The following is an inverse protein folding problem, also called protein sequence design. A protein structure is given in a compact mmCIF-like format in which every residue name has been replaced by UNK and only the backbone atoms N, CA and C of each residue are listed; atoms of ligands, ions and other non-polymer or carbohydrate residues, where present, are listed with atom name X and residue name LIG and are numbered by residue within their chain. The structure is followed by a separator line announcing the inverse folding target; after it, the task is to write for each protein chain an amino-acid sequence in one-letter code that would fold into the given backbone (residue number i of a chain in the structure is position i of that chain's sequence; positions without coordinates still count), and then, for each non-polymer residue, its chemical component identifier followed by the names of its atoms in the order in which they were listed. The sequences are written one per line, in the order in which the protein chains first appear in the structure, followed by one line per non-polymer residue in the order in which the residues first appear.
data_IF_874989711670
#
_entry.id   IF_874989711670
#
_cell.length_a   1.000
_cell.length_b   1.000
_cell.length_c   1.000
_cell.angle_alpha   90.00
_cell.angle_beta   90.00
_cell.angle_gamma   90.00
#
_symmetry.space_group_name_H-M   'P 1'
#
loop_
_entity.id
_entity.type
_entity.pdbx_description
1 polymer ?
#
# COMPACT_ATOMS: atom_id res chain seq x y z
N UNK A 1 53.00 16.39 -5.42
CA UNK A 1 52.22 16.14 -4.58
C UNK A 1 51.11 15.06 -5.03
N UNK A 2 51.66 13.78 -5.65
CA UNK A 2 51.49 12.99 -6.54
C UNK A 2 50.45 11.49 -5.79
N UNK A 3 49.27 12.09 -5.66
CA UNK A 3 48.46 10.40 -5.04
C UNK A 3 47.97 10.08 -5.88
N UNK A 4 48.24 8.37 -6.39
CA UNK A 4 47.21 7.38 -7.09
C UNK A 4 46.17 7.32 -6.78
N UNK A 5 44.83 8.25 -7.37
CA UNK A 5 43.38 8.18 -7.00
C UNK A 5 43.10 6.08 -7.56
N UNK A 6 42.58 5.52 -7.22
CA UNK A 6 41.84 4.42 -7.69
C UNK A 6 40.47 4.34 -7.64
N UNK A 7 40.01 4.46 -8.49
CA UNK A 7 38.71 4.45 -8.77
C UNK A 7 38.16 2.96 -8.77
N UNK A 8 37.83 2.05 -7.72
CA UNK A 8 36.97 0.86 -7.24
C UNK A 8 35.67 0.45 -7.99
N UNK A 9 34.92 1.44 -8.50
CA UNK A 9 33.54 1.25 -8.77
C UNK A 9 33.09 2.75 -9.22
N UNK A 10 31.95 2.51 -10.46
CA UNK A 10 31.12 3.52 -10.93
C UNK A 10 31.53 3.97 -12.28
N UNK A 11 31.70 2.92 -12.57
CA UNK A 11 31.99 2.76 -14.34
C UNK A 11 30.84 3.17 -15.42
N UNK A 12 29.81 2.37 -15.08
CA UNK A 12 28.62 2.70 -15.57
C UNK A 12 27.82 3.76 -15.50
N UNK A 13 28.48 4.39 -14.15
CA UNK A 13 27.86 5.56 -13.87
C UNK A 13 28.29 6.66 -14.28
N UNK A 14 29.68 6.93 -14.40
CA UNK A 14 30.62 7.63 -15.29
C UNK A 14 30.11 8.02 -16.46
N UNK A 15 30.05 6.48 -17.60
CA UNK A 15 29.32 6.39 -18.87
C UNK A 15 27.75 7.05 -18.70
N UNK A 16 27.20 7.16 -17.53
CA UNK A 16 26.03 7.44 -17.83
C UNK A 16 25.67 8.69 -17.53
N UNK A 17 26.76 9.29 -16.38
CA UNK A 17 27.17 10.85 -16.28
C UNK A 17 27.36 11.71 -18.00
N UNK A 18 28.06 11.07 -18.39
CA UNK A 18 28.75 11.34 -19.54
C UNK A 18 27.18 11.47 -20.64
N UNK A 19 26.74 10.48 -21.03
CA UNK A 19 25.33 10.70 -21.55
C UNK A 19 24.19 11.23 -21.70
N UNK A 20 24.80 11.61 -20.12
CA UNK A 20 23.50 12.49 -19.27
C UNK A 20 23.40 14.22 -19.39
N UNK A 21 24.65 14.57 -19.73
CA UNK A 21 25.74 15.76 -19.56
C UNK A 21 25.75 15.91 -21.35
N UNK A 22 25.48 15.17 -22.38
CA UNK A 22 25.84 15.25 -23.31
C UNK A 22 24.30 15.57 -24.07
N UNK A 23 23.21 14.54 -23.51
CA UNK A 23 21.82 15.32 -23.72
C UNK A 23 21.21 16.48 -23.13
N UNK A 24 21.63 16.81 -22.17
CA UNK A 24 21.26 18.39 -21.09
C UNK A 24 22.76 18.73 -20.30
N UNK A 25 23.22 19.60 -21.00
CA UNK A 25 24.06 20.58 -20.61
C UNK A 25 24.32 21.11 -19.10
N UNK A 26 23.38 21.47 -19.06
CA UNK A 26 23.17 22.10 -17.54
C UNK A 26 23.02 21.57 -16.32
N UNK A 27 23.30 19.74 -16.47
CA UNK A 27 24.17 18.85 -15.64
C UNK A 27 25.46 19.18 -15.29
N UNK A 28 26.24 19.81 -16.02
CA UNK A 28 27.42 20.19 -16.18
C UNK A 28 27.88 21.08 -15.02
N UNK A 29 26.78 21.92 -14.18
CA UNK A 29 26.67 22.86 -13.54
C UNK A 29 26.22 22.17 -12.02
N UNK A 30 25.85 21.10 -11.75
CA UNK A 30 25.64 19.79 -10.95
C UNK A 30 26.78 19.85 -10.00
N UNK A 31 27.08 19.70 -8.67
CA UNK A 31 27.89 19.02 -7.99
C UNK A 31 27.54 17.84 -7.23
N UNK A 32 28.18 16.73 -7.01
CA UNK A 32 27.96 15.71 -6.29
C UNK A 32 29.31 15.71 -5.15
N UNK A 33 28.53 15.43 -4.13
CA UNK A 33 29.55 15.21 -3.17
C UNK A 33 30.68 13.91 -3.10
N UNK A 34 31.76 14.29 -3.36
CA UNK A 34 32.73 12.99 -3.67
C UNK A 34 33.76 13.04 -2.14
N UNK A 35 33.15 11.81 -1.17
CA UNK A 35 34.25 11.69 0.37
C UNK A 35 35.16 10.18 -0.58
N UNK A 36 36.55 10.95 0.08
CA UNK A 36 38.14 9.87 -0.15
C UNK A 36 38.15 9.48 0.79
N UNK A 37 38.68 7.94 0.88
CA UNK A 37 39.43 7.55 1.64
C UNK A 37 40.55 7.26 1.77
N UNK A 38 41.29 7.16 2.58
CA UNK A 38 42.82 7.06 2.63
C UNK A 38 42.88 5.33 2.19
N UNK A 39 43.88 4.96 1.49
CA UNK A 39 44.06 3.31 1.25
C UNK A 39 44.66 2.93 2.72
N UNK A 40 43.79 1.79 3.46
CA UNK A 40 44.38 1.58 4.14
C UNK A 40 44.46 -0.05 4.41
N UNK A 41 44.53 -0.73 2.41
CA UNK A 41 44.82 -1.83 2.14
C UNK A 41 44.02 -2.81 1.99
N UNK A 42 44.32 -3.78 0.66
CA UNK A 42 43.63 -4.35 0.39
C UNK A 42 42.04 -5.07 0.83
N UNK A 43 42.39 -6.04 1.80
CA UNK A 43 41.35 -6.39 3.16
C UNK A 43 40.51 -4.91 3.19
N UNK A 44 40.91 -4.09 3.42
CA UNK A 44 40.11 -2.77 4.17
C UNK A 44 39.39 -2.73 2.81
N UNK A 45 39.52 -2.27 1.65
CA UNK A 45 38.74 -1.77 0.42
C UNK A 45 37.68 -3.25 0.26
N UNK A 46 37.96 -4.18 -0.01
CA UNK A 46 37.20 -5.80 0.14
C UNK A 46 36.10 -5.21 1.60
N UNK A 47 36.27 -5.44 2.40
CA UNK A 47 35.44 -4.90 3.46
C UNK A 47 34.86 -3.55 3.51
N UNK A 48 34.98 -2.87 2.65
CA UNK A 48 34.66 -1.36 2.82
C UNK A 48 33.47 -1.88 1.60
N UNK A 49 34.03 -2.21 0.19
CA UNK A 49 33.11 -3.06 -0.88
C UNK A 49 31.89 -3.55 -0.52
N UNK A 50 32.06 -4.95 0.08
CA UNK A 50 31.42 -5.57 0.91
C UNK A 50 30.11 -5.08 1.76
N UNK A 51 30.57 -4.12 2.56
CA UNK A 51 29.61 -3.10 3.49
C UNK A 51 28.78 -2.33 2.89
N UNK A 52 29.25 -1.40 1.62
CA UNK A 52 28.78 -0.34 0.92
C UNK A 52 27.42 -1.17 -0.03
N UNK A 53 27.75 -2.36 -0.48
CA UNK A 53 27.01 -3.31 -1.47
C UNK A 53 25.72 -4.04 -0.68
N UNK A 54 26.02 -4.34 0.55
CA UNK A 54 25.67 -5.09 1.77
C UNK A 54 24.37 -3.96 2.77
N UNK A 55 25.36 -2.73 3.11
CA UNK A 55 24.05 -2.02 3.50
C UNK A 55 23.47 -0.83 2.91
N UNK A 56 23.63 -1.21 1.43
CA UNK A 56 22.30 -0.17 0.49
C UNK A 56 21.40 -0.71 1.28
N UNK A 57 20.86 0.68 1.61
CA UNK A 57 19.13 0.52 2.34
C UNK A 57 18.88 1.27 0.93
N UNK A 58 17.68 0.09 0.35
CA UNK A 58 16.62 1.37 -0.61
C UNK A 58 16.11 1.85 0.30
N UNK A 59 15.34 3.09 -0.45
CA UNK A 59 14.54 3.75 0.11
C UNK A 59 12.80 2.87 0.34
N UNK A 60 12.39 3.34 1.58
CA UNK A 60 11.12 2.64 1.76
C UNK A 60 10.25 2.53 0.08
N UNK A 61 9.62 1.59 0.01
CA UNK A 61 8.19 2.13 -1.14
C UNK A 61 7.20 2.99 -0.57
N UNK A 62 7.01 3.31 0.43
CA UNK A 62 6.28 4.33 0.89
C UNK A 62 7.00 5.59 0.53
N UNK A 63 7.98 5.73 1.09
CA UNK A 63 8.56 7.19 0.40
C UNK A 63 8.76 7.03 -0.82
N UNK A 64 9.35 5.75 -2.13
CA UNK A 64 9.18 5.84 -3.81
C UNK A 64 7.80 6.51 -3.63
N UNK A 65 6.56 5.93 -3.49
CA UNK A 65 5.63 6.10 -3.67
C UNK A 65 5.26 7.82 -3.66
N UNK A 66 5.56 7.89 -2.63
CA UNK A 66 5.66 9.86 -2.05
C UNK A 66 6.08 10.69 -3.05
N UNK A 67 7.51 10.50 -3.01
CA UNK A 67 8.34 11.27 -3.54
C UNK A 67 8.92 11.18 -5.09
N UNK A 68 8.34 9.50 -5.80
CA UNK A 68 8.08 9.51 -7.09
C UNK A 68 7.48 10.14 -7.81
N UNK A 69 7.17 11.49 -8.24
CA UNK A 69 7.02 12.67 -9.23
C UNK A 69 6.30 12.16 -10.45
N UNK A 70 7.50 10.62 -10.86
CA UNK A 70 7.52 10.08 -12.53
C UNK A 70 6.14 9.31 -12.55
N UNK A 71 5.98 8.73 -10.94
CA UNK A 71 4.88 7.57 -11.05
C UNK A 71 3.50 8.95 -11.35
N UNK A 72 2.89 8.54 -12.04
CA UNK A 72 1.25 8.86 -12.12
C UNK A 72 0.57 8.40 -11.37
N UNK A 73 0.06 7.49 -11.42
CA UNK A 73 -0.48 6.05 -10.15
C UNK A 73 -0.24 6.76 -8.91
N UNK A 74 0.90 6.93 -8.54
CA UNK A 74 1.37 6.97 -6.81
C UNK A 74 0.83 8.62 -6.82
N UNK A 75 1.01 9.58 -7.77
CA UNK A 75 0.29 11.08 -7.43
C UNK A 75 -1.23 10.77 -7.33
N UNK A 76 -1.46 9.94 -8.01
CA UNK A 76 -3.04 10.16 -8.37
C UNK A 76 -3.65 9.22 -7.09
N UNK A 77 -3.11 8.42 -6.29
CA UNK A 77 -3.80 7.76 -4.98
C UNK A 77 -3.39 8.83 -4.04
N UNK A 78 -1.97 9.65 -4.08
CA UNK A 78 -2.33 11.03 -3.34
C UNK A 78 -3.27 12.02 -3.18
N UNK A 79 -4.02 12.33 -4.19
CA UNK A 79 -4.96 13.30 -5.01
C UNK A 79 -5.72 12.54 -4.12
N UNK A 80 -6.68 11.13 -4.68
CA UNK A 80 -7.42 10.18 -3.84
C UNK A 80 -7.41 10.60 -2.50
N UNK A 81 -6.59 10.29 -1.28
CA UNK A 81 -6.11 10.42 -0.02
C UNK A 81 -6.40 12.12 0.32
N UNK A 82 -6.18 12.91 -0.75
CA UNK A 82 -6.29 14.19 -0.64
C UNK A 82 -8.20 15.03 -0.03
N UNK A 83 -8.85 13.96 -1.21
CA UNK A 83 -10.35 13.88 -1.13
C UNK A 83 -10.94 13.57 0.20
N UNK A 84 -10.07 11.83 1.10
CA UNK A 84 -10.57 11.83 2.10
C UNK A 84 -9.66 12.28 3.35
N UNK A 85 -9.80 13.31 4.12
CA UNK A 85 -8.70 13.97 4.89
C UNK A 85 -8.98 13.00 6.29
N UNK A 86 -10.12 12.34 6.81
CA UNK A 86 -9.98 11.62 7.58
C UNK A 86 -9.29 9.84 7.42
N UNK A 87 -9.62 9.46 6.31
CA UNK A 87 -8.57 8.38 5.95
C UNK A 87 -6.91 8.87 5.83
N UNK A 88 -7.27 10.09 5.14
CA UNK A 88 -5.22 10.05 5.34
C UNK A 88 -4.53 10.53 6.62
N UNK A 89 -5.19 11.14 7.59
CA UNK A 89 -4.91 11.12 8.76
C UNK A 89 -4.46 9.64 9.58
N UNK A 90 -5.21 8.83 9.39
CA UNK A 90 -4.82 7.41 9.79
C UNK A 90 -3.70 6.54 8.81
N UNK A 91 -3.52 7.03 7.50
CA UNK A 91 -2.17 6.42 6.56
C UNK A 91 -0.83 6.90 6.93
N UNK A 92 0.02 5.86 7.37
CA UNK A 92 1.27 6.02 7.10
C UNK A 92 2.04 6.27 6.05
N UNK A 93 2.80 7.80 5.51
CA UNK A 93 3.24 7.57 4.07
C UNK A 93 5.06 7.31 4.07
N UNK A 94 5.40 7.40 5.25
CA UNK A 94 6.51 7.38 5.33
C UNK A 94 7.55 5.72 5.23
N UNK A 95 6.70 4.74 5.91
CA UNK A 95 6.75 3.16 6.17
C UNK A 95 6.05 2.42 5.44
N UNK A 96 6.50 1.16 4.87
CA UNK A 96 5.16 0.41 4.74
C UNK A 96 4.66 -0.44 5.77
N UNK A 97 5.56 -0.40 6.94
CA UNK A 97 4.67 -1.02 7.92
C UNK A 97 4.15 0.10 8.86
N UNK A 98 3.02 0.02 9.70
CA UNK A 98 2.42 0.65 10.35
C UNK A 98 3.22 0.30 12.30
N UNK A 99 3.87 1.26 12.88
CA UNK A 99 4.20 0.86 14.02
C UNK A 99 2.73 0.80 15.09
N UNK A 100 3.13 -0.22 16.25
CA UNK A 100 1.85 -0.78 16.86
C UNK A 100 0.83 0.73 17.71
N UNK A 101 1.66 1.28 18.37
CA UNK A 101 2.12 2.74 19.16
C UNK A 101 1.58 3.91 18.36
N UNK A 102 2.05 3.99 17.13
CA UNK A 102 1.46 5.37 16.26
C UNK A 102 0.37 5.33 15.60
N UNK A 103 -0.47 6.43 15.79
CA UNK A 103 -1.70 6.89 15.53
C UNK A 103 -2.36 6.17 14.08
N UNK A 104 -1.49 5.99 12.97
CA UNK A 104 -1.78 5.18 11.70
C UNK A 104 -2.31 3.97 11.82
N UNK A 105 -2.40 3.40 11.43
CA UNK A 105 -3.71 1.91 10.97
C UNK A 105 -3.09 1.88 9.89
N UNK A 106 -2.90 2.26 8.65
CA UNK A 106 -2.70 1.41 7.56
C UNK A 106 -1.22 2.15 6.46
N UNK A 107 -0.62 1.29 5.71
CA UNK A 107 0.18 2.15 5.15
C UNK A 107 0.02 2.80 3.83
N UNK A 108 0.67 3.65 3.37
CA UNK A 108 0.19 4.28 1.88
C UNK A 108 0.32 2.87 0.80
N UNK A 109 0.79 2.19 1.02
CA UNK A 109 1.19 1.12 0.17
C UNK A 109 -0.07 -0.07 0.30
N UNK A 110 -0.68 -0.01 1.70
CA UNK A 110 -1.56 -0.60 1.46
C UNK A 110 -3.21 -0.46 1.09
N UNK A 111 -3.01 1.18 1.21
CA UNK A 111 -4.33 2.19 0.55
C UNK A 111 -3.94 2.08 -1.67
N UNK A 112 -2.78 2.03 -1.77
CA UNK A 112 -2.61 1.70 -3.49
C UNK A 112 -3.23 0.42 -3.41
N UNK A 113 -2.74 -0.18 -2.89
CA UNK A 113 -3.32 -2.34 -3.04
C UNK A 113 -4.74 -2.13 -3.03
N UNK A 114 -5.54 -1.85 -2.06
CA UNK A 114 -6.59 -1.40 -1.74
C UNK A 114 -7.49 -0.52 -3.17
N UNK A 115 -6.81 0.26 -3.32
CA UNK A 115 -7.59 1.26 -4.31
C UNK A 115 -7.47 0.15 -6.12
N UNK A 116 -6.17 -0.39 -6.15
CA UNK A 116 -6.04 -1.16 -7.38
C UNK A 116 -7.09 -2.83 -7.33
N UNK A 117 -7.20 -3.22 -6.15
CA UNK A 117 -7.94 -4.12 -5.70
C UNK A 117 -9.86 -3.64 -5.94
N UNK A 118 -9.81 -2.76 -5.72
CA UNK A 118 -11.65 -2.56 -5.39
C UNK A 118 -11.78 -1.86 -7.12
N UNK A 119 -11.15 -0.97 -8.15
CA UNK A 119 -11.30 -0.82 -9.06
C UNK A 119 -10.71 -1.85 -9.83
N UNK A 120 -10.26 -2.57 -9.86
CA UNK A 120 -9.77 -3.60 -10.63
C UNK A 120 -8.45 -3.91 -11.96
N UNK A 121 -7.88 -2.37 -11.22
CA UNK A 121 -7.09 -2.16 -12.17
C UNK A 121 -5.31 -3.20 -12.07
N UNK A 122 -4.83 -2.71 -12.61
CA UNK A 122 -3.11 -2.67 -12.61
C UNK A 122 -2.77 -1.21 -12.95
N UNK A 123 -1.16 -1.14 -12.54
CA UNK A 123 -0.92 0.29 -12.96
C UNK A 123 -0.48 0.32 -13.99
N UNK A 124 -0.56 -0.39 -14.86
CA UNK A 124 -0.11 -0.52 -16.14
C UNK A 124 -1.64 -0.31 -17.06
N UNK A 125 -2.16 -0.95 -16.41
CA UNK A 125 -3.77 -0.42 -17.16
C UNK A 125 -3.99 0.75 -16.71
N UNK A 126 -3.44 1.54 -15.12
CA UNK A 126 -3.89 2.75 -14.91
C UNK A 126 -3.50 3.78 -15.89
N UNK A 127 -2.21 3.45 -16.71
CA UNK A 127 -1.59 4.23 -17.51
C UNK A 127 -2.41 4.77 -19.06
N UNK A 128 -3.15 3.25 -19.06
CA UNK A 128 -3.61 3.95 -20.49
C UNK A 128 -5.44 4.88 -20.12
N UNK A 129 -5.51 5.13 -18.96
CA UNK A 129 -6.79 5.69 -18.58
C UNK A 129 -6.50 7.48 -19.15
N UNK A 130 -7.56 7.74 -19.59
CA UNK A 130 -7.57 9.18 -19.80
C UNK A 130 -8.03 10.14 -18.53
N UNK A 131 -8.26 11.04 -18.11
CA UNK A 131 -8.66 12.06 -17.20
C UNK A 131 -9.89 12.13 -16.74
N UNK A 132 -11.03 11.40 -17.77
CA UNK A 132 -12.44 11.15 -17.36
C UNK A 132 -12.30 9.87 -16.28
N UNK A 133 -11.93 8.64 -16.95
CA UNK A 133 -11.74 7.45 -16.48
C UNK A 133 -11.21 7.40 -14.73
N UNK A 134 -10.03 8.55 -14.99
CA UNK A 134 -9.28 8.66 -13.65
C UNK A 134 -10.18 9.54 -12.55
N UNK A 135 -11.06 10.41 -12.83
CA UNK A 135 -12.13 10.93 -12.18
C UNK A 135 -12.99 9.95 -11.78
N UNK A 136 -13.65 9.01 -12.61
CA UNK A 136 -14.47 8.36 -12.51
C UNK A 136 -14.11 7.24 -10.92
N UNK A 137 -13.04 6.85 -11.21
CA UNK A 137 -12.45 5.92 -10.71
C UNK A 137 -12.03 6.80 -8.89
N UNK A 138 -11.72 7.57 -9.42
CA UNK A 138 -11.40 8.58 -7.77
C UNK A 138 -13.08 8.93 -6.81
N UNK A 139 -13.91 9.10 -7.93
CA UNK A 139 -15.38 9.06 -7.74
C UNK A 139 -15.59 7.98 -6.68
N UNK A 140 -15.43 6.61 -7.41
CA UNK A 140 -15.79 5.52 -6.68
C UNK A 140 -14.91 5.40 -5.86
N UNK A 141 -13.68 5.28 -5.66
CA UNK A 141 -13.12 5.05 -3.90
C UNK A 141 -13.26 5.70 -3.57
N UNK A 142 -13.94 6.71 -3.37
CA UNK A 142 -14.63 8.21 -2.52
C UNK A 142 -15.73 7.81 -1.65
N UNK A 143 -16.87 6.94 -2.92
CA UNK A 143 -17.65 6.48 -2.30
C UNK A 143 -17.88 5.33 -1.52
N UNK A 144 -16.52 4.47 -2.27
CA UNK A 144 -16.33 2.96 -1.20
C UNK A 144 -16.01 3.08 0.15
N UNK A 145 -15.03 4.36 0.34
CA UNK A 145 -14.68 4.83 1.61
C UNK A 145 -15.57 5.53 2.49
N UNK A 146 -16.92 6.07 1.70
CA UNK A 146 -17.89 6.72 2.36
C UNK A 146 -19.07 5.69 2.37
N UNK A 147 -19.75 4.45 2.38
CA UNK A 147 -19.65 3.14 2.20
C UNK A 147 -19.80 2.73 3.73
N UNK A 148 -18.38 2.31 3.89
CA UNK A 148 -17.71 2.00 5.17
C UNK A 148 -17.54 2.55 6.15
N UNK A 149 -18.06 3.87 6.22
CA UNK A 149 -18.17 4.67 7.01
C UNK A 149 -19.84 4.83 7.39
N UNK A 150 -20.60 4.30 6.87
CA UNK A 150 -22.20 4.37 6.93
C UNK A 150 -22.31 2.57 7.30
N UNK A 151 -21.37 1.91 6.66
CA UNK A 151 -21.95 0.34 6.69
C UNK A 151 -21.43 -0.57 7.93
N UNK A 152 -19.81 0.07 7.77
CA UNK A 152 -19.25 -0.76 8.51
C UNK A 152 -19.23 -0.75 10.31
N UNK A 153 -19.57 -1.01 11.21
CA UNK A 153 -19.29 -1.29 12.68
C UNK A 153 -18.07 -0.46 13.27
N UNK A 154 -17.82 0.60 13.80
CA UNK A 154 -17.04 1.16 14.79
C UNK A 154 -16.28 2.14 13.21
N UNK A 155 -16.63 2.34 12.19
CA UNK A 155 -15.42 2.70 11.03
C UNK A 155 -15.25 4.25 11.44
N UNK A 156 -16.60 4.95 12.07
CA UNK A 156 -16.00 6.33 12.20
C UNK A 156 -15.37 6.86 13.33
N UNK A 157 -15.75 5.91 14.25
CA UNK A 157 -14.69 5.69 15.80
C UNK A 157 -13.24 5.80 15.60
N UNK A 158 -13.17 4.75 15.14
CA UNK A 158 -11.77 4.22 14.38
C UNK A 158 -11.25 5.73 13.74
N UNK A 159 -11.88 6.08 12.73
CA UNK A 159 -11.05 6.67 11.42
C UNK A 159 -11.04 8.16 12.55
N UNK A 160 -11.53 8.58 13.33
CA UNK A 160 -12.15 9.95 13.81
C UNK A 160 -11.53 10.18 15.06
N UNK A 161 -10.84 9.11 15.50
CA UNK A 161 -9.52 8.93 16.30
C UNK A 161 -10.66 8.74 18.35
N UNK A 162 -11.27 8.45 17.75
CA UNK A 162 -12.17 8.06 19.44
C UNK A 162 -11.84 6.88 19.73
N UNK A 163 -11.72 5.87 18.77
CA UNK A 163 -10.74 4.63 19.40
C UNK A 163 -9.27 4.82 18.71
N UNK A 164 -8.33 4.82 20.04
CA UNK A 164 -7.42 4.69 19.90
C UNK A 164 -6.14 3.87 19.05
N UNK A 165 -5.34 3.89 18.30
CA UNK A 165 -4.83 3.29 17.04
C UNK A 165 -4.38 1.65 17.82
N UNK A 166 -3.65 1.88 18.99
CA UNK A 166 -3.11 0.58 19.51
C UNK A 166 -4.61 -0.69 19.56
N UNK A 167 -5.55 -0.03 20.17
CA UNK A 167 -6.92 -1.12 20.81
C UNK A 167 -7.18 -0.97 19.62
N UNK A 168 -7.21 -0.67 18.29
CA UNK A 168 -7.37 -1.03 17.06
C UNK A 168 -6.77 -2.25 16.14
N UNK A 169 -5.72 -2.04 16.44
CA UNK A 169 -4.26 -2.79 16.19
C UNK A 169 -4.82 -4.08 16.75
N UNK A 170 -4.59 -4.27 18.00
CA UNK A 170 -4.66 -4.92 18.98
C UNK A 170 -5.82 -6.54 19.03
N UNK A 171 -7.35 -5.45 18.58
CA UNK A 171 -9.18 -6.21 18.99
C UNK A 171 -9.36 -5.97 17.37
N UNK A 172 -9.20 -5.28 16.67
CA UNK A 172 -10.12 -4.88 15.65
C UNK A 172 -9.26 -5.17 14.18
N UNK A 173 -10.40 -5.67 13.91
CA UNK A 173 -10.14 -6.46 11.95
C UNK A 173 -9.90 -5.04 10.78
N UNK A 174 -10.90 -3.77 11.30
CA UNK A 174 -11.27 -2.87 10.40
C UNK A 174 -10.05 -2.01 10.12
N UNK A 175 -9.31 -2.11 11.25
CA UNK A 175 -7.72 -1.18 11.15
C UNK A 175 -6.21 -2.34 10.16
N UNK A 176 -7.14 -3.46 10.38
CA UNK A 176 -5.85 -4.44 9.62
C UNK A 176 -5.46 -4.44 8.18
N UNK A 177 -4.89 -4.44 7.58
CA UNK A 177 -4.33 -4.17 5.92
C UNK A 177 -5.18 -5.32 5.47
N UNK A 178 -5.30 -6.53 5.97
CA UNK A 178 -5.50 -7.86 5.26
C UNK A 178 -7.18 -7.75 5.14
N UNK A 179 -7.91 -6.82 6.19
CA UNK A 179 -9.42 -7.29 6.30
C UNK A 179 -9.57 -5.47 4.98
N UNK A 180 -8.93 -4.51 5.31
CA UNK A 180 -8.97 -3.19 4.21
C UNK A 180 -9.28 -4.00 2.95
N UNK A 181 -8.18 -4.68 2.61
CA UNK A 181 -7.92 -5.18 1.56
C UNK A 181 -9.50 -6.18 1.16
N UNK A 182 -9.43 -7.01 1.84
CA UNK A 182 -10.80 -8.16 1.66
C UNK A 182 -12.27 -7.18 1.31
N UNK A 183 -12.48 -6.26 2.05
CA UNK A 183 -13.20 -5.04 2.34
C UNK A 183 -13.57 -4.54 0.53
N UNK A 184 -12.09 -4.68 -0.07
CA UNK A 184 -12.65 -3.83 -1.01
C UNK A 184 -12.48 -4.95 -2.42
N UNK A 185 -11.85 -5.82 -2.40
CA UNK A 185 -12.35 -7.20 -3.58
C UNK A 185 -13.80 -7.50 -3.46
N UNK A 186 -14.33 -7.66 -1.86
CA UNK A 186 -15.77 -7.70 -1.98
C UNK A 186 -16.70 -6.58 -2.57
N UNK A 187 -16.51 -5.26 -2.41
CA UNK A 187 -16.36 -3.91 -2.74
C UNK A 187 -16.48 -4.25 -4.32
N UNK A 188 -15.20 -4.67 -4.74
CA UNK A 188 -15.45 -4.47 -6.36
C UNK A 188 -16.61 -5.07 -6.91
N UNK A 189 -16.77 -6.73 -6.46
CA UNK A 189 -17.84 -7.42 -6.79
C UNK A 189 -19.33 -6.58 -6.65
N UNK A 190 -19.43 -6.39 -5.52
CA UNK A 190 -20.89 -5.73 -5.47
C UNK A 190 -21.06 -4.47 -5.67
N UNK A 191 -20.18 -3.37 -6.43
CA UNK A 191 -20.52 -2.31 -6.88
C UNK A 191 -21.15 -2.49 -8.54
N UNK A 192 -20.56 -3.99 -9.27
CA UNK A 192 -20.53 -4.56 -10.63
C UNK A 192 -22.53 -5.10 -10.09
N UNK A 193 -22.91 -5.10 -8.83
CA UNK A 193 -24.32 -5.75 -9.02
C UNK A 193 -25.54 -4.92 -9.66
N UNK A 194 -25.41 -3.63 -9.79
CA UNK A 194 -26.27 -3.00 -10.05
C UNK A 194 -26.61 -1.84 -8.72
N UNK A 195 -26.54 -2.54 -7.70
CA UNK A 195 -27.18 -2.36 -6.59
C UNK A 195 -26.17 -0.93 -5.64
N UNK A 196 -25.56 -0.58 -6.58
CA UNK A 196 -24.28 0.41 -5.81
C UNK A 196 -24.10 -0.24 -4.52
N UNK A 197 -23.80 0.37 -3.53
CA UNK A 197 -23.47 0.00 -2.45
C UNK A 197 -24.28 -0.24 -1.45
N UNK A 198 -25.86 -0.30 -1.48
CA UNK A 198 -26.47 -0.83 -0.83
C UNK A 198 -26.71 -2.65 -0.28
N UNK A 199 -25.89 -2.86 -0.92
CA UNK A 199 -25.48 -4.63 -0.41
C UNK A 199 -24.54 -4.38 0.80
N UNK A 200 -23.71 -3.26 0.99
CA UNK A 200 -22.83 -3.24 1.84
C UNK A 200 -23.67 -2.85 3.64
N UNK A 201 -25.26 -2.23 3.48
CA UNK A 201 -25.73 -3.14 4.13
C UNK A 201 -25.72 -3.78 5.53
N UNK A 202 -25.96 -4.88 4.94
CA UNK A 202 -25.57 -6.20 5.65
C UNK A 202 -24.32 -6.05 6.63
N UNK A 203 -23.02 -5.27 6.03
CA UNK A 203 -21.35 -5.48 7.16
C UNK A 203 -22.03 -4.55 8.21
N UNK A 204 -23.43 -3.79 8.51
CA UNK A 204 -23.61 -3.48 9.99
C UNK A 204 -23.96 -4.97 10.94
N UNK A 205 -24.55 -5.88 10.28
CA UNK A 205 -24.91 -6.66 11.43
C UNK A 205 -23.32 -7.78 12.04
N UNK A 206 -22.01 -7.57 10.94
CA UNK A 206 -21.02 -8.58 11.63
C UNK A 206 -20.13 -7.82 12.48
N UNK A 207 -19.19 -8.67 13.12
CA UNK A 207 -18.16 -8.20 14.35
C UNK A 207 -17.30 -7.59 13.16
N UNK A 208 -16.56 -7.04 14.11
CA UNK A 208 -15.30 -5.90 13.55
C UNK A 208 -14.10 -6.60 14.37
N UNK A 209 -13.84 -7.41 15.77
CA UNK A 209 -13.37 -7.78 15.99
C UNK A 209 -12.83 -9.09 16.51
N UNK A 210 -11.37 -9.45 16.38
CA UNK A 210 -10.35 -10.45 15.92
C UNK A 210 -10.74 -11.63 16.74
N UNK A 211 -12.05 -11.67 18.15
CA UNK A 211 -12.66 -12.47 19.13
C UNK A 211 -13.70 -13.52 18.14
N UNK A 212 -14.52 -12.87 17.45
CA UNK A 212 -15.48 -13.40 16.71
C UNK A 212 -14.88 -14.79 15.91
N UNK A 213 -15.12 -15.62 16.18
CA UNK A 213 -14.66 -17.45 15.30
C UNK A 213 -15.33 -17.55 13.82
N UNK A 214 -15.98 -16.39 13.86
CA UNK A 214 -16.49 -16.02 12.18
C UNK A 214 -15.21 -15.97 11.47
N UNK A 215 -14.01 -14.98 12.05
CA UNK A 215 -13.15 -14.92 10.83
C UNK A 215 -11.82 -15.84 11.30
N UNK A 216 -12.10 -16.79 11.88
CA UNK A 216 -10.93 -17.61 11.85
C UNK A 216 -10.87 -19.01 10.99
N UNK A 217 -9.30 -19.11 10.61
CA UNK A 217 -9.61 -20.14 9.24
C UNK A 217 -9.52 -19.04 7.90
N UNK A 218 -10.12 -17.43 8.24
CA UNK A 218 -9.63 -16.62 6.85
C UNK A 218 -8.47 -15.28 7.23
N UNK A 219 -8.73 -14.27 7.73
CA UNK A 219 -7.71 -13.30 7.89
C UNK A 219 -7.42 -13.80 9.65
N UNK A 220 -7.99 -14.83 10.04
CA UNK A 220 -7.45 -15.34 11.60
C UNK A 220 -6.80 -16.23 11.50
N UNK A 221 -5.61 -16.94 11.98
CA UNK A 221 -4.99 -18.24 12.29
C UNK A 221 -4.42 -18.61 13.38
N UNK A 222 -5.04 -19.24 13.93
CA UNK A 222 -4.63 -19.71 15.69
C UNK A 222 -4.40 -18.16 16.61
N UNK A 223 -5.59 -17.41 16.38
CA UNK A 223 -5.24 -15.86 17.07
C UNK A 223 -4.52 -14.74 16.68
N UNK A 224 -4.02 -14.51 15.68
CA UNK A 224 -3.17 -14.55 14.38
C UNK A 224 -3.57 -13.34 13.42
N UNK A 225 -3.35 -12.71 13.20
CA UNK A 225 -3.56 -11.61 11.64
C UNK A 225 -2.65 -12.39 10.92
N UNK A 226 -3.25 -13.20 9.64
CA UNK A 226 -2.77 -13.37 8.44
C UNK A 226 -2.81 -12.90 7.38
N UNK A 227 -1.93 -12.26 6.70
CA UNK A 227 -1.56 -11.76 5.41
C UNK A 227 -1.48 -12.50 4.57
N UNK A 228 -2.22 -13.04 3.59
CA UNK A 228 -1.87 -13.82 2.24
C UNK A 228 -2.82 -13.50 1.43
N UNK A 229 -2.60 -13.94 0.28
CA UNK A 229 -3.70 -13.71 -1.33
C UNK A 229 -5.09 -14.71 -0.98
N UNK A 230 -4.54 -15.61 -0.37
CA UNK A 230 -5.95 -16.65 -0.28
C UNK A 230 -6.33 -16.04 1.24
N UNK A 231 -5.65 -15.46 2.16
CA UNK A 231 -6.27 -15.14 3.50
C UNK A 231 -7.48 -13.77 3.09
N UNK A 232 -6.78 -12.52 2.10
CA UNK A 232 -7.83 -11.95 1.66
C UNK A 232 -8.70 -11.98 0.84
N UNK A 233 -8.86 -12.93 -0.20
CA UNK A 233 -9.81 -13.75 -1.38
C UNK A 233 -11.38 -14.41 0.00
N UNK A 234 -10.61 -15.28 0.81
CA UNK A 234 -11.52 -16.44 1.57
C UNK A 234 -12.12 -15.09 2.77
N UNK A 235 -11.65 -13.99 3.28
CA UNK A 235 -12.05 -13.32 3.96
C UNK A 235 -13.26 -12.35 3.40
N UNK A 236 -12.82 -11.51 1.74
CA UNK A 236 -13.60 -11.34 0.74
C UNK A 236 -14.84 -12.07 0.57
N UNK A 237 -14.77 -13.65 0.12
CA UNK A 237 -15.81 -14.22 0.08
C UNK A 237 -16.84 -14.24 1.31
N UNK A 238 -16.20 -14.38 2.13
CA UNK A 238 -17.40 -13.91 3.81
C UNK A 238 -18.43 -13.52 3.40
N UNK A 239 -17.25 -11.49 3.40
CA UNK A 239 -17.70 -10.13 3.21
C UNK A 239 -19.02 -10.62 2.05
N UNK A 240 -19.04 -11.68 0.88
CA UNK A 240 -20.34 -11.21 -0.01
C UNK A 240 -21.17 -12.01 0.44
N UNK A 241 -20.71 -13.60 1.23
CA UNK A 241 -22.06 -13.87 1.51
C UNK A 241 -23.05 -13.23 2.89
N UNK A 242 -21.90 -12.28 3.71
CA UNK A 242 -22.85 -11.53 4.44
C UNK A 242 -24.02 -10.71 3.75
N UNK A 243 -23.16 -9.44 2.68
CA UNK A 243 -24.01 -9.01 1.75
C UNK A 243 -24.75 -10.03 0.60
N UNK A 244 -25.08 -11.30 0.82
CA UNK A 244 -26.01 -11.91 -0.15
C UNK A 244 -25.75 -11.81 -1.45
N UNK A 245 -24.45 -10.96 -1.70
CA UNK A 245 -23.63 -11.39 -3.15
C UNK A 245 -23.30 -12.74 -3.69
N UNK A 246 -23.50 -12.79 -4.75
CA UNK A 246 -22.96 -14.20 -6.04
C UNK A 246 -21.69 -13.90 -5.95
N UNK A 247 -21.11 -15.36 -4.93
CA UNK A 247 -19.10 -15.44 -5.21
C UNK A 247 -18.94 -15.98 -6.46
N UNK A 248 -18.17 -14.77 -7.26
CA UNK A 248 -17.98 -14.56 -9.01
C UNK A 248 -16.88 -16.16 -8.74
N UNK A 249 -17.03 -17.22 -9.71
CA UNK A 249 -16.01 -18.37 -10.20
C UNK A 249 -14.72 -18.47 -9.35
N UNK A 250 -14.24 -17.67 -9.56
CA UNK A 250 -12.93 -17.53 -9.66
C UNK A 250 -12.35 -17.17 -7.90
N UNK A 251 -13.18 -17.14 -7.28
CA UNK A 251 -12.95 -17.18 -5.76
C UNK A 251 -13.60 -17.96 -5.10
N UNK A 252 -14.85 -18.83 -5.79
CA UNK A 252 -15.22 -19.94 -5.01
C UNK A 252 -14.62 -20.95 -4.06
N UNK A 253 -13.43 -21.31 -4.96
CA UNK A 253 -12.18 -22.05 -4.27
C UNK A 253 -11.73 -21.92 -3.35
N UNK A 254 -11.98 -20.03 -2.53
CA UNK A 254 -11.69 -19.51 -1.37
C UNK A 254 -12.53 -19.74 -0.06
N UNK A 255 -13.81 -20.20 -0.73
CA UNK A 255 -14.76 -20.57 0.53
C UNK A 255 -14.31 -21.62 1.11
N UNK A 256 -15.26 -21.16 2.53
CA UNK A 256 -15.58 -22.68 3.25
C UNK A 256 -16.43 -23.74 2.37
N UNK A 257 -15.98 -24.55 3.02
CA UNK A 257 -16.88 -26.02 2.41
C UNK A 257 -18.16 -25.96 3.55
N UNK A 258 -18.65 -25.40 2.88
CA UNK A 258 -20.35 -25.81 4.08
C UNK A 258 -21.00 -27.46 3.73
#
# INVERSE_FOLDING_TARGET
MDAVLLINDGQHRRRGIEHAIAEDRTLAEQTVAVTIFFDAGLRKAQQMFADINTNQVKPSSALNMVYDHRNDFGRWVLEVLDAMPGIKRRVEMETSSVGAKRGKLWSVVAIRKTILSLCQLTEKSFADLDQEQRDHHKVHVVEFFNSLAAYVPCWRAMVDHEIPAAEVKAEMLIGQTVFLEALAVAGATISNTGSGWDKCEAWKAMSVYKSDARWEGLCIVSGRMVKTVAAVKSTAVELLRIASVLIPPEMREFGRVS
#
